data_IF_364499909981
#
_entry.id   IF_364499909981
#
_cell.length_a   1.000
_cell.length_b   1.000
_cell.length_c   1.000
_cell.angle_alpha   90.00
_cell.angle_beta   90.00
_cell.angle_gamma   90.00
#
_symmetry.space_group_name_H-M   'P 1'
#
loop_
_entity.id
_entity.type
_entity.pdbx_description
1 polymer ?
#
# COMPACT_ATOMS: atom_id res chain seq x y z
N UNK A 1 0.05 -77.75 11.25
CA UNK A 1 0.35 -76.98 9.13
C UNK A 1 -0.77 -76.11 9.49
N UNK A 2 -1.81 -76.11 9.06
CA UNK A 2 -3.18 -75.90 8.83
C UNK A 2 -3.33 -74.88 9.91
N UNK A 3 -3.28 -74.58 11.17
CA UNK A 3 -3.66 -74.16 11.60
C UNK A 3 -2.54 -72.94 11.96
N UNK A 4 -1.64 -72.48 11.51
CA UNK A 4 -0.87 -71.37 10.90
C UNK A 4 -0.76 -71.03 9.70
N UNK A 5 -1.42 -71.61 8.92
CA UNK A 5 -1.81 -71.09 7.34
C UNK A 5 -3.18 -70.12 8.08
N UNK A 6 -3.79 -70.53 8.78
CA UNK A 6 -5.19 -69.48 8.81
C UNK A 6 -5.01 -68.29 10.34
N UNK A 7 -3.58 -68.39 10.67
CA UNK A 7 -3.45 -67.36 11.53
C UNK A 7 -2.48 -65.90 10.80
N UNK A 8 -1.89 -66.51 9.23
CA UNK A 8 -1.66 -65.36 8.93
C UNK A 8 -2.71 -64.23 8.14
N UNK A 9 -3.68 -65.13 7.44
CA UNK A 9 -4.76 -64.17 7.46
C UNK A 9 -5.97 -63.05 8.02
N UNK A 10 -5.39 -63.61 9.31
CA UNK A 10 -6.48 -63.12 10.32
C UNK A 10 -5.02 -61.70 10.78
N UNK A 11 -4.22 -61.99 11.26
CA UNK A 11 -3.04 -61.61 11.61
C UNK A 11 -3.37 -60.36 10.41
N UNK A 12 -2.97 -60.33 9.38
CA UNK A 12 -3.20 -59.42 7.95
C UNK A 12 -4.33 -58.73 8.21
N UNK A 13 -5.81 -59.23 8.51
CA UNK A 13 -6.92 -58.76 8.32
C UNK A 13 -6.99 -57.63 9.42
N UNK A 14 -6.31 -57.75 10.40
CA UNK A 14 -6.66 -57.18 11.48
C UNK A 14 -5.54 -56.06 11.64
N UNK A 15 -4.17 -56.55 10.70
CA UNK A 15 -3.53 -55.37 10.85
C UNK A 15 -4.13 -54.11 9.76
N UNK A 16 -4.92 -54.39 8.70
CA UNK A 16 -5.22 -53.67 7.49
C UNK A 16 -6.22 -52.94 8.34
N UNK A 17 -6.86 -53.39 9.19
CA UNK A 17 -8.11 -52.81 9.57
C UNK A 17 -7.80 -51.72 10.65
N UNK A 18 -6.61 -52.28 11.52
CA UNK A 18 -6.19 -50.93 11.96
C UNK A 18 -5.16 -50.10 11.51
N UNK A 19 -4.89 -50.01 10.13
CA UNK A 19 -4.49 -49.29 9.55
C UNK A 19 -5.39 -48.05 8.81
N UNK A 20 -6.51 -48.96 8.45
CA UNK A 20 -7.79 -48.07 8.23
C UNK A 20 -8.33 -46.93 9.19
N UNK A 21 -7.93 -47.77 10.74
CA UNK A 21 -8.97 -46.96 11.68
C UNK A 21 -7.82 -45.85 12.13
N UNK A 22 -6.76 -46.35 12.35
CA UNK A 22 -5.85 -45.14 12.76
C UNK A 22 -5.60 -43.79 11.16
N UNK A 23 -6.05 -44.48 9.76
CA UNK A 23 -5.91 -43.35 8.91
C UNK A 23 -7.03 -42.50 9.22
N UNK A 24 -8.14 -43.45 9.48
CA UNK A 24 -9.65 -42.23 9.35
C UNK A 24 -9.54 -41.21 10.77
N UNK A 25 -8.66 -41.91 11.95
CA UNK A 25 -8.89 -41.02 13.29
C UNK A 25 -7.68 -39.89 13.01
N UNK A 26 -6.50 -40.56 12.69
CA UNK A 26 -5.59 -39.14 12.49
C UNK A 26 -5.77 -38.77 11.02
N UNK A 27 -6.38 -38.93 10.36
CA UNK A 27 -6.21 -38.75 8.77
C UNK A 27 -7.53 -38.11 8.54
N UNK A 28 -8.73 -37.77 9.73
CA UNK A 28 -9.83 -36.89 9.72
C UNK A 28 -9.27 -35.75 9.42
N UNK A 29 -9.47 -35.34 7.99
CA UNK A 29 -8.78 -33.78 7.87
C UNK A 29 -9.70 -32.34 8.64
N UNK A 30 -8.86 -32.09 9.01
CA UNK A 30 -8.80 -30.70 9.59
C UNK A 30 -9.37 -30.20 8.14
N UNK A 31 -10.59 -29.81 7.66
CA UNK A 31 -10.71 -29.23 6.50
C UNK A 31 -10.27 -27.78 6.93
N UNK A 32 -9.46 -27.61 6.12
CA UNK A 32 -8.37 -26.57 5.90
C UNK A 32 -9.61 -25.27 5.70
N UNK A 33 -9.95 -24.63 6.45
CA UNK A 33 -10.66 -23.93 6.11
C UNK A 33 -10.41 -22.73 5.77
N UNK A 34 -10.45 -22.79 4.37
CA UNK A 34 -9.96 -21.35 3.43
C UNK A 34 -11.07 -20.41 3.94
N UNK A 35 -10.64 -19.21 4.79
CA UNK A 35 -11.03 -18.48 5.27
C UNK A 35 -11.20 -17.52 3.90
N UNK A 36 -12.60 -17.61 3.21
CA UNK A 36 -12.71 -16.57 2.11
C UNK A 36 -12.52 -14.87 3.05
N UNK A 37 -11.44 -14.29 2.17
CA UNK A 37 -11.12 -12.88 2.95
C UNK A 37 -12.33 -12.25 2.11
N UNK A 38 -12.81 -11.59 3.38
CA UNK A 38 -14.01 -10.59 2.89
C UNK A 38 -13.01 -9.30 2.68
N UNK A 39 -13.80 -8.78 1.32
CA UNK A 39 -12.80 -7.43 0.92
C UNK A 39 -12.94 -6.45 2.06
N UNK A 40 -11.87 -5.60 2.05
CA UNK A 40 -12.13 -4.52 3.40
C UNK A 40 -13.04 -3.75 3.00
N UNK A 41 -13.70 -3.68 4.45
CA UNK A 41 -15.05 -2.54 4.47
C UNK A 41 -14.81 -1.43 4.99
N UNK A 42 -14.02 -0.90 5.59
CA UNK A 42 -12.70 -0.09 6.55
C UNK A 42 -12.69 1.13 5.76
N UNK A 43 -13.32 2.64 5.41
CA UNK A 43 -13.40 3.70 5.01
C UNK A 43 -11.55 3.87 4.70
N UNK A 44 -10.95 4.00 3.52
CA UNK A 44 -9.70 4.73 3.34
C UNK A 44 -9.99 6.57 3.28
N UNK A 45 -8.90 6.86 3.97
CA UNK A 45 -9.15 8.67 4.21
C UNK A 45 -7.46 8.71 3.31
N UNK A 46 -7.44 9.89 2.37
CA UNK A 46 -6.65 10.33 1.76
C UNK A 46 -6.82 11.91 2.07
N UNK A 47 -5.15 12.74 2.31
CA UNK A 47 -5.17 14.18 2.20
C UNK A 47 -5.34 14.77 0.73
N UNK A 48 -5.65 15.26 0.63
CA UNK A 48 -5.72 16.21 -0.50
C UNK A 48 -4.54 17.82 -0.78
N UNK A 49 -3.25 17.68 -1.43
CA UNK A 49 -2.67 19.04 -1.70
C UNK A 49 -2.35 19.33 -2.75
N UNK A 50 -2.11 20.62 -3.35
CA UNK A 50 -2.72 20.94 -4.74
C UNK A 50 -3.12 20.10 -6.11
N UNK A 51 -4.29 19.95 -5.45
CA UNK A 51 -5.33 18.95 -6.27
C UNK A 51 -5.20 18.01 -6.57
N UNK A 52 -3.87 17.04 -5.75
CA UNK A 52 -3.91 15.68 -5.87
C UNK A 52 -3.63 14.95 -4.69
N UNK A 53 -4.86 13.92 -4.68
CA UNK A 53 -4.75 12.57 -3.62
C UNK A 53 -3.39 11.87 -3.18
N UNK A 54 -2.90 12.26 -1.96
CA UNK A 54 -1.80 11.71 -1.51
C UNK A 54 -1.76 11.01 0.05
N UNK A 55 -0.52 10.23 0.99
CA UNK A 55 -0.89 10.01 1.81
C UNK A 55 -1.88 9.26 2.35
N UNK A 56 -2.91 8.01 1.88
CA UNK A 56 -3.30 7.24 2.10
C UNK A 56 -3.31 6.53 3.49
N UNK A 57 -4.64 7.25 4.17
CA UNK A 57 -4.46 6.54 5.80
C UNK A 57 -5.36 5.61 5.85
N UNK A 58 -5.07 4.46 6.81
CA UNK A 58 -5.59 3.22 7.17
C UNK A 58 -6.51 3.32 8.52
N UNK A 59 -7.61 3.05 8.60
CA UNK A 59 -8.48 3.32 9.80
C UNK A 59 -8.01 2.14 11.56
N UNK A 60 -7.83 2.63 11.85
CA UNK A 60 -7.29 1.84 13.23
C UNK A 60 -8.47 1.85 14.51
N UNK A 61 -8.62 0.29 14.52
CA UNK A 61 -9.81 0.26 15.43
C UNK A 61 -10.02 1.07 16.88
N UNK A 62 -8.79 1.10 17.11
CA UNK A 62 -8.26 1.80 18.65
C UNK A 62 -7.38 3.33 18.74
N UNK A 63 -7.57 4.17 19.65
CA UNK A 63 -6.48 4.95 19.15
C UNK A 63 -5.23 4.79 19.59
N UNK A 64 -4.59 5.57 18.65
CA UNK A 64 -2.64 5.37 19.16
C UNK A 64 -2.41 6.37 20.79
N UNK A 65 -2.12 5.65 21.73
CA UNK A 65 -1.31 6.09 22.93
C UNK A 65 -0.04 7.45 22.49
N UNK A 66 0.31 6.56 21.72
CA UNK A 66 2.17 7.09 21.73
C UNK A 66 2.35 7.57 20.00
N UNK A 67 2.63 8.51 19.37
CA UNK A 67 3.10 9.43 18.16
C UNK A 67 4.27 8.30 17.23
N UNK A 68 3.63 6.57 16.72
CA UNK A 68 4.59 6.41 16.24
C UNK A 68 4.79 6.58 14.63
N UNK A 69 3.52 7.30 14.22
CA UNK A 69 3.18 7.58 12.60
C UNK A 69 4.99 7.79 12.16
N UNK A 70 5.45 7.65 10.87
CA UNK A 70 6.36 8.29 10.01
C UNK A 70 6.15 8.21 8.53
N UNK A 71 4.72 7.70 8.72
CA UNK A 71 4.42 7.12 6.98
C UNK A 71 4.23 8.57 6.27
N UNK A 72 3.36 9.13 5.90
CA UNK A 72 3.15 10.36 5.34
C UNK A 72 3.09 11.90 5.97
N UNK A 73 4.27 12.98 5.27
CA UNK A 73 3.68 14.20 5.79
C UNK A 73 2.57 14.98 4.73
N UNK A 74 1.87 15.50 5.32
CA UNK A 74 0.68 16.65 4.63
C UNK A 74 1.91 17.91 4.65
N UNK A 75 1.98 18.63 3.56
CA UNK A 75 2.55 20.18 3.60
C UNK A 75 1.10 20.62 3.75
N UNK A 76 1.23 21.94 4.47
CA UNK A 76 -0.21 22.62 4.15
C UNK A 76 0.45 23.90 4.18
N UNK A 77 0.22 24.97 3.24
CA UNK A 77 0.09 26.16 2.93
C UNK A 77 -0.03 27.11 3.93
N UNK A 78 -0.01 28.15 3.40
CA UNK A 78 0.00 29.63 4.77
C UNK A 78 -1.48 29.49 4.95
N UNK A 79 -2.27 29.21 3.98
CA UNK A 79 -3.50 29.78 3.86
C UNK A 79 -3.99 28.72 4.91
N UNK A 80 -3.32 27.92 5.29
CA UNK A 80 -4.01 26.72 6.05
C UNK A 80 -5.18 25.95 6.12
N UNK A 81 -5.43 25.76 4.26
CA UNK A 81 -6.65 25.05 4.36
C UNK A 81 -5.60 23.12 3.60
N UNK A 82 -6.82 22.87 4.36
CA UNK A 82 -6.69 21.26 3.57
C UNK A 82 -7.64 20.29 3.31
N UNK A 83 -7.78 19.48 2.09
CA UNK A 83 -8.34 18.79 1.70
C UNK A 83 -8.22 17.23 2.22
N UNK A 84 -9.33 16.47 2.44
CA UNK A 84 -9.60 15.48 3.48
C UNK A 84 -10.41 14.67 1.80
N UNK A 85 -10.02 13.15 1.53
CA UNK A 85 -11.26 12.33 0.27
C UNK A 85 -11.29 11.45 1.13
N UNK A 86 -11.68 11.14 0.89
CA UNK A 86 -12.77 9.61 1.76
C UNK A 86 -12.87 8.53 0.60
N UNK A 87 -12.62 7.12 0.73
CA UNK A 87 -13.34 6.47 0.20
C UNK A 87 -13.98 5.50 1.24
N UNK A 88 -15.47 5.46 1.11
CA UNK A 88 -15.82 4.92 1.95
C UNK A 88 -16.37 3.33 1.91
N UNK A 89 -15.97 2.83 0.97
CA UNK A 89 -15.85 1.46 0.65
C UNK A 89 -16.78 0.70 1.15
N UNK A 90 -18.33 0.64 1.32
CA UNK A 90 -19.38 0.44 1.73
C UNK A 90 -19.76 0.84 2.98
N UNK A 91 -18.73 1.51 3.58
CA UNK A 91 -19.11 1.94 5.25
C UNK A 91 -20.22 2.95 5.56
N UNK A 92 -21.50 3.05 6.60
CA UNK A 92 -21.79 4.03 6.60
C UNK A 92 -21.62 5.22 7.78
N UNK A 93 -20.88 6.60 7.25
CA UNK A 93 -20.23 7.67 8.62
C UNK A 93 -21.22 8.22 8.70
N UNK A 94 -21.14 8.27 10.50
CA UNK A 94 -21.86 9.36 10.83
C UNK A 94 -21.54 10.96 11.09
N UNK A 95 -20.33 10.45 11.37
CA UNK A 95 -19.58 11.84 12.09
C UNK A 95 -18.03 11.84 11.34
N UNK A 96 -17.38 12.95 11.08
CA UNK A 96 -16.00 12.81 10.93
C UNK A 96 -15.11 13.83 11.91
N UNK A 97 -14.22 14.05 12.26
CA UNK A 97 -13.79 15.24 13.36
C UNK A 97 -12.16 15.11 13.01
N UNK A 98 -11.37 16.23 13.07
CA UNK A 98 -10.11 15.90 13.50
C UNK A 98 -9.63 16.52 14.50
N UNK A 99 -8.53 16.26 14.73
CA UNK A 99 -7.75 16.53 15.87
C UNK A 99 -6.16 17.14 15.50
N UNK A 100 -5.60 18.39 15.67
CA UNK A 100 -3.99 18.83 15.27
C UNK A 100 -3.48 18.44 16.83
N UNK A 101 -2.29 18.06 17.16
CA UNK A 101 -1.42 17.97 18.50
C UNK A 101 -0.08 17.59 18.13
N UNK A 102 0.64 18.17 18.98
CA UNK A 102 2.01 18.41 19.24
C UNK A 102 2.64 16.73 18.81
N UNK A 103 3.99 16.81 18.40
CA UNK A 103 4.43 15.41 18.03
C UNK A 103 4.43 14.52 19.01
N UNK A 104 4.60 14.54 20.45
CA UNK A 104 4.29 13.88 21.79
C UNK A 104 2.83 13.48 22.04
N UNK A 105 1.94 14.10 21.32
CA UNK A 105 0.36 14.06 21.01
C UNK A 105 -0.06 14.53 22.83
N UNK A 106 1.13 15.20 23.47
CA UNK A 106 0.76 15.73 25.00
C UNK A 106 -0.31 16.95 25.13
N UNK A 107 0.15 18.05 24.10
CA UNK A 107 -1.27 19.14 23.56
C UNK A 107 -2.03 19.38 22.49
N UNK A 108 -2.83 19.38 22.29
CA UNK A 108 -4.13 19.64 21.61
C UNK A 108 -4.20 21.03 21.23
N UNK A 109 -4.02 20.93 20.10
CA UNK A 109 -3.75 22.35 19.16
C UNK A 109 -5.35 23.01 19.03
N UNK A 110 -6.12 21.84 18.47
CA UNK A 110 -6.88 22.35 17.64
C UNK A 110 -7.78 20.83 17.27
N UNK A 111 -9.35 20.77 17.98
CA UNK A 111 -10.15 20.10 17.66
C UNK A 111 -11.43 19.99 16.80
N UNK A 112 -12.06 19.94 15.95
CA UNK A 112 -13.33 20.42 14.68
C UNK A 112 -14.21 19.04 14.48
N UNK A 113 -15.20 19.27 13.98
CA UNK A 113 -16.04 18.66 13.53
C UNK A 113 -15.99 18.99 12.14
N UNK A 114 -16.07 17.88 10.97
CA UNK A 114 -16.29 18.29 9.51
C UNK A 114 -17.53 17.83 9.29
N UNK A 115 -18.24 19.09 8.71
CA UNK A 115 -19.58 18.90 7.83
C UNK A 115 -19.29 17.99 6.97
N UNK A 116 -20.06 16.78 6.97
CA UNK A 116 -20.25 15.73 5.84
C UNK A 116 -21.40 16.33 4.68
N UNK A 117 -21.33 15.88 3.35
CA UNK A 117 -21.48 16.66 1.95
C UNK A 117 -22.56 15.57 2.68
N UNK A 118 -24.25 16.54 2.15
CA UNK A 118 -24.84 15.70 1.86
C UNK A 118 -25.69 14.46 1.16
N UNK A 119 -24.53 13.95 0.17
CA UNK A 119 -24.53 12.96 -0.66
C UNK A 119 -23.35 12.18 -0.39
N UNK A 120 -23.01 11.03 0.29
CA UNK A 120 -21.73 10.38 0.24
C UNK A 120 -22.23 8.90 -0.76
N UNK A 121 -21.72 9.11 -2.08
CA UNK A 121 -21.63 7.66 -3.09
C UNK A 121 -20.34 6.80 -2.67
N UNK A 122 -19.82 6.72 -2.87
CA UNK A 122 -18.45 6.05 -3.65
C UNK A 122 -16.91 6.78 -2.55
N UNK A 123 -17.17 7.97 -2.86
CA UNK A 123 -16.10 8.39 -2.05
C UNK A 123 -16.79 9.77 -1.70
N UNK A 124 -15.92 10.68 -1.20
CA UNK A 124 -16.53 11.98 -0.29
C UNK A 124 -15.26 12.82 -0.49
N UNK A 125 -15.35 14.10 -0.70
CA UNK A 125 -14.32 15.20 -0.46
C UNK A 125 -14.64 16.41 0.46
N UNK A 126 -13.96 16.79 1.51
CA UNK A 126 -14.26 17.56 2.66
C UNK A 126 -12.97 17.96 2.06
N UNK A 127 -13.27 19.93 2.06
CA UNK A 127 -12.27 20.95 2.27
C UNK A 127 -11.93 21.77 3.98
N UNK A 128 -10.91 21.83 4.50
CA UNK A 128 -11.72 22.92 5.79
C UNK A 128 -9.99 23.62 6.27
N UNK A 129 -10.32 24.14 7.13
CA UNK A 129 -8.97 25.28 7.40
C UNK A 129 -9.03 25.30 8.76
N UNK A 130 -7.75 25.46 9.36
CA UNK A 130 -7.07 25.20 10.87
C UNK A 130 -7.65 26.59 10.73
N UNK A 131 -7.87 26.95 11.83
CA UNK A 131 -8.61 28.10 12.82
C UNK A 131 -7.49 28.46 13.51
N UNK A 132 -6.70 27.71 14.15
CA UNK A 132 -5.55 28.00 15.40
C UNK A 132 -4.32 27.63 14.67
N UNK A 133 -3.41 28.78 14.83
CA UNK A 133 -1.95 28.66 14.20
C UNK A 133 -1.35 27.65 14.96
N UNK A 134 -0.84 27.23 13.71
CA UNK A 134 0.44 26.30 14.30
C UNK A 134 2.07 27.19 14.00
N UNK A 135 2.98 26.65 14.38
CA UNK A 135 4.61 27.04 14.09
C UNK A 135 5.07 26.61 12.99
N UNK A 136 5.52 27.40 12.20
CA UNK A 136 5.88 27.20 11.10
C UNK A 136 7.33 26.40 10.67
N UNK A 137 7.95 25.15 10.17
CA UNK A 137 8.66 24.71 10.14
C UNK A 137 8.66 23.38 11.05
N UNK A 138 7.76 23.38 12.15
CA UNK A 138 7.60 22.14 12.82
C UNK A 138 6.38 21.32 12.43
N UNK A 139 6.78 19.92 12.56
CA UNK A 139 5.86 19.02 12.36
C UNK A 139 4.86 18.86 13.60
N UNK A 140 3.84 18.42 13.33
CA UNK A 140 2.53 18.32 14.17
C UNK A 140 1.66 16.88 13.74
N UNK A 141 0.91 16.14 14.68
CA UNK A 141 0.38 14.88 14.27
C UNK A 141 -1.24 15.80 13.44
N UNK A 142 -1.60 15.02 12.45
CA UNK A 142 -3.36 15.10 12.49
C UNK A 142 -4.23 14.21 12.60
N UNK A 143 -4.82 14.19 13.36
CA UNK A 143 -5.99 12.73 13.10
C UNK A 143 -6.90 12.84 12.75
N UNK A 144 -8.03 11.97 12.19
CA UNK A 144 -9.40 11.91 12.18
C UNK A 144 -10.10 10.76 12.88
N UNK A 145 -11.39 11.31 13.15
CA UNK A 145 -12.11 10.35 13.72
C UNK A 145 -13.10 9.94 13.26
N UNK A 146 -13.47 9.13 12.67
CA UNK A 146 -14.52 8.74 11.66
C UNK A 146 -15.14 7.51 12.76
N UNK A 147 -17.07 8.29 12.79
CA UNK A 147 -18.07 7.41 13.57
C UNK A 147 -18.61 6.81 12.80
N UNK A 148 -18.71 5.40 12.74
CA UNK A 148 -19.95 4.93 12.00
C UNK A 148 -21.02 4.99 12.73
N UNK A 149 -22.32 4.80 11.51
CA UNK A 149 -23.69 4.54 12.34
C UNK A 149 -23.75 3.86 13.44
N UNK A 150 -22.90 2.68 13.05
CA UNK A 150 -22.98 1.45 14.20
C UNK A 150 -22.43 1.86 15.05
N UNK A 151 -21.64 3.42 15.64
CA UNK A 151 -21.32 3.55 16.62
C UNK A 151 -19.42 3.13 16.61
N UNK A 152 -19.05 2.57 16.00
CA UNK A 152 -17.55 2.21 16.22
C UNK A 152 -17.00 3.55 15.78
N UNK A 153 -15.66 3.76 16.33
CA UNK A 153 -15.23 5.08 16.26
C UNK A 153 -13.27 4.33 15.64
N UNK A 154 -13.12 4.98 14.00
CA UNK A 154 -11.91 4.24 13.87
C UNK A 154 -10.97 5.56 13.56
N UNK A 155 -9.81 5.63 13.54
CA UNK A 155 -8.78 6.49 14.05
C UNK A 155 -8.06 6.32 12.71
N UNK A 156 -7.49 7.54 12.37
CA UNK A 156 -6.69 7.89 11.34
C UNK A 156 -5.31 9.21 11.47
N UNK A 157 -4.25 8.92 10.89
CA UNK A 157 -3.10 9.97 11.26
C UNK A 157 -2.07 10.19 10.31
N UNK A 158 -1.69 11.33 10.03
CA UNK A 158 -1.11 12.14 9.73
C UNK A 158 0.33 12.92 10.09
N UNK A 159 1.04 13.00 9.76
CA UNK A 159 2.29 14.31 10.11
C UNK A 159 1.36 15.00 8.96
N UNK A 160 1.67 16.37 9.93
CA UNK A 160 1.42 17.76 9.08
C UNK A 160 2.53 18.73 9.09
N UNK A 161 2.84 19.67 8.53
CA UNK A 161 3.94 20.62 8.55
C UNK A 161 3.46 21.30 7.44
N UNK A 162 3.69 23.02 8.57
CA UNK A 162 3.55 24.29 7.66
C UNK A 162 4.41 24.63 7.05
N UNK A 163 4.46 24.96 5.63
CA UNK A 163 5.85 25.84 5.15
C UNK A 163 5.10 26.50 4.14
N UNK A 164 5.77 27.63 3.48
CA UNK A 164 5.65 27.93 2.50
C UNK A 164 6.76 27.33 1.14
N UNK A 165 6.39 27.65 0.11
CA UNK A 165 7.31 27.23 -0.92
C UNK A 165 7.93 25.74 -1.61
N UNK A 166 6.87 25.15 -0.88
CA UNK A 166 7.88 23.53 -0.70
C UNK A 166 7.35 22.69 -2.15
N UNK A 167 7.11 23.61 -3.66
CA UNK A 167 7.00 23.19 -4.48
C UNK A 167 6.25 21.65 -4.75
N UNK A 168 5.66 21.30 -4.43
CA UNK A 168 4.66 19.94 -4.00
C UNK A 168 4.01 19.72 -5.54
N UNK A 169 3.51 20.69 -5.57
CA UNK A 169 2.63 20.34 -6.83
C UNK A 169 3.86 20.32 -7.93
N UNK A 170 4.68 20.69 -8.31
CA UNK A 170 6.25 20.20 -9.02
C UNK A 170 6.75 18.36 -8.75
N UNK A 171 6.70 18.38 -7.36
CA UNK A 171 6.90 16.99 -7.47
C UNK A 171 6.24 15.96 -7.70
N UNK A 172 5.07 16.10 -6.89
CA UNK A 172 3.97 15.16 -7.32
C UNK A 172 3.42 15.09 -9.33
N UNK A 173 3.68 16.02 -9.51
CA UNK A 173 3.60 16.19 -11.35
C UNK A 173 4.48 15.18 -11.49
N UNK A 174 6.02 15.45 -11.36
CA UNK A 174 7.19 15.01 -11.84
C UNK A 174 6.94 13.45 -11.77
N UNK A 175 6.61 13.07 -10.64
CA UNK A 175 6.28 11.36 -9.87
C UNK A 175 5.52 10.51 -10.90
N UNK A 176 4.35 11.04 -10.95
CA UNK A 176 3.57 11.17 -11.43
C UNK A 176 3.50 10.73 -13.03
N UNK A 177 4.28 11.54 -13.78
CA UNK A 177 4.47 11.54 -15.24
C UNK A 177 5.95 10.92 -15.84
N UNK A 178 7.10 10.40 -14.68
CA UNK A 178 7.67 9.28 -14.56
C UNK A 178 7.04 8.09 -14.04
N UNK A 179 5.94 7.78 -13.36
CA UNK A 179 5.20 6.70 -13.32
C UNK A 179 4.50 6.09 -14.10
N UNK A 180 3.60 6.95 -14.67
CA UNK A 180 2.93 6.57 -16.24
C UNK A 180 3.87 6.69 -16.97
N UNK A 181 4.51 7.14 -17.40
CA UNK A 181 5.80 6.68 -18.43
C UNK A 181 6.35 5.60 -18.56
N UNK A 182 6.88 5.52 -17.35
CA UNK A 182 7.87 3.66 -17.07
C UNK A 182 6.59 2.61 -17.60
N UNK A 183 5.53 3.12 -17.45
CA UNK A 183 4.86 1.79 -17.53
C UNK A 183 3.88 1.99 -19.22
N UNK A 184 3.96 3.32 -19.70
CA UNK A 184 3.70 3.41 -21.26
C UNK A 184 4.87 3.26 -21.83
N UNK A 185 5.20 2.38 -22.99
CA UNK A 185 6.76 2.31 -23.61
C UNK A 185 6.53 3.47 -24.90
N UNK A 186 5.21 3.84 -25.71
CA UNK A 186 5.41 5.05 -26.53
C UNK A 186 5.83 6.59 -25.89
N UNK A 187 5.94 6.64 -24.63
CA UNK A 187 6.19 7.89 -23.90
C UNK A 187 7.40 7.91 -22.96
N UNK A 188 7.96 6.17 -23.03
CA UNK A 188 8.77 6.25 -21.97
C UNK A 188 10.28 6.77 -22.20
N UNK A 189 10.72 7.19 -23.27
CA UNK A 189 11.81 7.99 -23.94
C UNK A 189 11.92 9.20 -23.31
N UNK A 190 10.89 9.77 -22.67
CA UNK A 190 11.21 10.65 -21.96
C UNK A 190 11.41 10.87 -21.00
N UNK A 191 11.64 9.75 -20.10
CA UNK A 191 12.20 9.60 -18.45
C UNK A 191 13.84 9.05 -18.96
N UNK A 192 14.05 8.33 -19.78
CA UNK A 192 15.94 8.52 -20.60
C UNK A 192 16.36 9.33 -19.29
N UNK A 193 16.00 10.91 -19.98
CA UNK A 193 17.00 11.86 -19.07
C UNK A 193 17.24 12.19 -17.68
N UNK A 194 16.55 11.17 -17.08
CA UNK A 194 16.74 11.36 -15.85
C UNK A 194 17.80 10.18 -14.98
N UNK A 195 17.81 9.15 -15.71
CA UNK A 195 18.45 8.04 -15.48
C UNK A 195 20.02 8.27 -15.48
N UNK A 196 20.61 7.62 -14.47
CA UNK A 196 21.99 7.80 -14.35
C UNK A 196 22.94 6.34 -15.03
N UNK A 197 22.28 5.61 -16.11
CA UNK A 197 22.53 4.29 -16.20
C UNK A 197 24.13 3.95 -16.57
N UNK A 198 24.32 3.17 -15.35
CA UNK A 198 25.98 2.80 -15.47
C UNK A 198 26.53 2.19 -16.52
N UNK A 199 25.72 1.75 -17.48
CA UNK A 199 25.92 0.35 -18.60
C UNK A 199 25.85 -0.96 -17.93
N UNK A 200 26.78 -1.84 -17.88
CA UNK A 200 26.53 -3.48 -17.44
C UNK A 200 26.18 -3.78 -15.87
N UNK A 201 24.94 -3.48 -15.65
CA UNK A 201 24.95 -4.35 -14.43
C UNK A 201 24.35 -5.68 -14.38
N UNK A 202 25.03 -6.18 -13.09
CA UNK A 202 24.77 -7.41 -12.91
C UNK A 202 23.88 -7.98 -12.68
N UNK A 203 23.22 -6.82 -11.87
CA UNK A 203 21.45 -7.25 -12.11
C UNK A 203 20.53 -7.03 -13.33
N UNK A 204 20.61 -8.45 -13.68
CA UNK A 204 19.20 -8.28 -14.68
C UNK A 204 17.82 -9.37 -14.76
N UNK A 205 17.35 -8.85 -13.31
CA UNK A 205 15.66 -8.94 -12.99
C UNK A 205 15.05 -7.90 -12.76
N UNK A 206 13.93 -7.87 -12.53
CA UNK A 206 13.33 -6.84 -12.75
C UNK A 206 12.59 -6.59 -11.15
N UNK A 207 13.11 -7.54 -10.08
CA UNK A 207 12.86 -7.38 -8.91
C UNK A 207 13.40 -6.40 -7.86
N UNK A 208 14.53 -5.76 -8.59
CA UNK A 208 15.20 -4.45 -7.92
C UNK A 208 15.85 -3.44 -9.03
N UNK A 209 15.42 -2.30 -9.63
CA UNK A 209 15.55 -1.79 -10.64
C UNK A 209 15.88 0.20 -9.69
N UNK A 210 16.73 0.54 -9.47
CA UNK A 210 17.52 1.95 -9.15
C UNK A 210 17.84 2.92 -10.70
N UNK A 211 18.42 4.14 -10.22
CA UNK A 211 18.36 5.30 -11.16
C UNK A 211 18.81 4.83 -12.39
N UNK A 212 20.41 3.75 -11.85
CA UNK A 212 21.22 3.48 -12.61
C UNK A 212 21.21 2.35 -13.43
N UNK A 213 20.19 1.69 -12.92
CA UNK A 213 19.79 0.69 -13.84
C UNK A 213 19.51 1.28 -15.52
N UNK A 214 19.63 0.33 -16.56
CA UNK A 214 19.53 0.62 -17.87
C UNK A 214 17.86 0.71 -18.47
N UNK A 215 17.69 1.76 -19.76
CA UNK A 215 16.43 2.16 -19.43
C UNK A 215 15.60 1.11 -19.85
N UNK A 216 15.90 0.19 -20.07
CA UNK A 216 14.82 -1.21 -20.96
C UNK A 216 14.62 -2.29 -19.42
N UNK A 217 15.12 -1.99 -18.51
CA UNK A 217 14.96 -2.57 -17.01
C UNK A 217 13.84 -1.50 -16.32
N UNK A 218 14.08 -0.36 -16.73
CA UNK A 218 13.43 0.96 -15.83
C UNK A 218 11.81 0.87 -16.59
N UNK A 219 11.72 0.45 -17.92
CA UNK A 219 10.45 0.69 -18.94
C UNK A 219 10.00 -0.82 -18.48
N UNK A 220 10.10 -1.99 -17.49
CA UNK A 220 9.77 -3.09 -17.42
C UNK A 220 10.05 -4.24 -18.66
N UNK A 221 11.13 -3.95 -19.32
CA UNK A 221 11.84 -4.67 -20.41
C UNK A 221 10.83 -5.42 -21.35
N UNK A 222 10.73 -6.77 -21.07
CA UNK A 222 9.68 -7.50 -22.70
C UNK A 222 8.39 -7.41 -21.90
N UNK A 223 8.08 -6.92 -20.18
CA UNK A 223 7.01 -7.59 -19.54
C UNK A 223 6.34 -5.99 -20.31
N UNK A 224 5.03 -6.30 -20.09
CA UNK A 224 3.90 -5.55 -20.61
C UNK A 224 2.77 -5.30 -19.49
N UNK A 225 3.20 -5.02 -18.54
CA UNK A 225 2.05 -4.72 -17.14
C UNK A 225 0.98 -3.62 -17.43
N UNK A 226 0.01 -4.54 -16.87
CA UNK A 226 -1.07 -4.26 -16.43
C UNK A 226 -1.68 -3.30 -15.47
N UNK A 227 -1.94 -2.15 -14.91
CA UNK A 227 -2.76 -1.89 -13.63
C UNK A 227 -3.75 -2.39 -12.72
N UNK A 228 -3.33 -3.18 -12.18
CA UNK A 228 -4.69 -3.46 -11.21
C UNK A 228 -4.79 -3.06 -10.48
N UNK A 229 -4.02 -1.81 -9.90
CA UNK A 229 -4.26 -1.15 -8.43
C UNK A 229 -3.59 0.12 -8.43
N UNK A 230 -4.28 1.44 -9.06
CA UNK A 230 -3.66 2.22 -8.95
C UNK A 230 -2.62 2.55 -7.76
N UNK A 231 -1.19 3.53 -8.24
CA UNK A 231 -0.45 4.24 -7.35
C UNK A 231 -1.33 5.48 -6.31
N UNK A 232 -1.20 5.52 -5.02
CA UNK A 232 -1.34 7.21 -4.86
C UNK A 232 -0.02 7.60 -3.98
N UNK A 233 0.53 8.26 -4.61
CA UNK A 233 1.78 9.27 -3.86
C UNK A 233 1.63 9.25 -2.23
N UNK A 234 3.03 8.75 -1.26
CA UNK A 234 2.81 9.29 -0.11
C UNK A 234 4.13 10.35 -0.02
N UNK A 235 4.13 11.12 0.32
CA UNK A 235 4.55 12.23 0.57
C UNK A 235 5.96 11.88 1.96
N UNK A 236 6.97 11.21 1.99
CA UNK A 236 7.74 10.86 2.99
C UNK A 236 8.09 11.96 3.88
N UNK A 237 8.80 12.79 2.85
CA UNK A 237 9.78 13.57 3.44
C UNK A 237 9.61 15.00 2.84
N UNK A 238 9.49 16.26 3.05
CA UNK A 238 9.70 17.58 1.66
C UNK A 238 10.23 18.55 3.01
N UNK A 239 11.19 19.52 2.29
CA UNK A 239 11.88 20.95 2.81
C UNK A 239 12.49 21.45 1.79
N UNK A 240 12.69 22.55 1.86
CA UNK A 240 12.74 23.63 0.89
C UNK A 240 13.09 23.28 -0.12
N UNK A 241 14.53 22.23 -0.44
CA UNK A 241 15.10 21.62 -1.23
C UNK A 241 14.97 20.48 -1.90
N UNK A 242 14.41 19.47 -0.91
CA UNK A 242 14.25 18.32 -1.24
C UNK A 242 12.83 17.52 -1.30
N UNK A 243 12.18 16.51 -2.13
CA UNK A 243 11.19 15.60 -1.35
C UNK A 243 11.56 14.44 -1.87
N UNK A 244 10.80 13.42 -1.17
CA UNK A 244 10.92 12.22 -1.19
C UNK A 244 9.96 11.68 -1.22
N UNK A 245 8.76 10.92 -2.14
CA UNK A 245 8.11 10.28 -2.25
C UNK A 245 8.37 8.75 -2.51
N UNK A 246 7.23 8.19 -1.72
CA UNK A 246 7.20 6.44 -2.25
C UNK A 246 5.34 6.41 -2.52
N UNK A 247 5.42 5.59 -3.90
CA UNK A 247 3.96 5.03 -4.77
C UNK A 247 4.14 3.29 -4.59
N UNK A 248 3.31 2.98 -3.85
CA UNK A 248 2.82 1.56 -4.01
C UNK A 248 1.61 1.10 -5.00
N UNK A 249 1.70 0.38 -5.40
CA UNK A 249 0.81 0.04 -6.27
C UNK A 249 0.79 -2.00 -7.30
N UNK A 250 -0.06 -2.26 -7.53
CA UNK A 250 -0.23 -3.67 -7.82
C UNK A 250 -0.39 -3.54 -9.72
N UNK A 251 0.34 -4.38 -9.95
CA UNK A 251 0.51 -4.65 -11.65
C UNK A 251 0.18 -5.87 -11.69
N UNK A 252 -0.44 -6.63 -12.68
CA UNK A 252 -0.42 -7.63 -13.85
C UNK A 252 0.38 -7.87 -14.81
N UNK A 253 0.27 -9.44 -15.50
CA UNK A 253 1.34 -9.62 -16.07
C UNK A 253 0.63 -10.92 -16.54
N UNK A 254 0.86 -11.52 -17.56
CA UNK A 254 0.71 -12.91 -18.41
C UNK A 254 1.97 -13.53 -17.74
N UNK A 255 2.39 -14.87 -17.30
CA UNK A 255 3.45 -15.30 -17.04
C UNK A 255 3.57 -16.48 -18.35
N UNK A 256 4.85 -17.35 -17.89
CA UNK A 256 5.18 -17.88 -19.28
C UNK A 256 4.59 -19.05 -19.68
N UNK A 257 3.53 -19.16 -18.36
CA UNK A 257 2.22 -20.48 -18.59
C UNK A 257 0.72 -19.82 -19.05
N UNK A 258 1.17 -18.19 -19.56
CA UNK A 258 -0.48 -17.71 -20.03
C UNK A 258 -1.32 -17.43 -18.63
N UNK A 259 -0.72 -17.43 -17.39
CA UNK A 259 -1.39 -17.11 -16.60
C UNK A 259 -1.23 -15.45 -16.12
N UNK A 260 -2.42 -15.02 -15.59
CA UNK A 260 -2.58 -13.65 -15.30
C UNK A 260 -1.58 -14.08 -13.30
N UNK A 261 -0.35 -13.25 -13.62
CA UNK A 261 0.48 -12.90 -12.32
C UNK A 261 0.29 -11.74 -11.98
N UNK A 262 0.33 -11.41 -10.49
CA UNK A 262 0.51 -10.48 -9.98
C UNK A 262 1.08 -9.56 -9.19
N UNK A 263 1.89 -8.23 -9.15
CA UNK A 263 2.48 -7.66 -8.28
C UNK A 263 2.48 -7.14 -7.89
N UNK A 264 3.15 -6.61 -6.18
CA UNK A 264 3.18 -5.67 -5.48
C UNK A 264 4.34 -4.97 -6.00
N UNK A 265 4.57 -3.74 -6.39
CA UNK A 265 5.19 -2.69 -6.65
C UNK A 265 5.33 -1.39 -5.16
N UNK A 266 6.62 -1.33 -4.83
CA UNK A 266 6.68 -0.28 -4.36
C UNK A 266 8.14 0.76 -5.20
N UNK A 267 7.79 1.88 -5.37
CA UNK A 267 8.94 3.09 -5.81
C UNK A 267 8.93 4.27 -4.84
N UNK A 268 10.57 4.54 -4.84
CA UNK A 268 11.26 5.24 -4.33
C UNK A 268 11.39 6.41 -5.08
N UNK A 269 11.15 7.63 -4.84
CA UNK A 269 11.88 8.56 -5.17
C UNK A 269 12.36 9.68 -4.22
N UNK A 270 13.64 10.23 -4.66
CA UNK A 270 14.17 11.72 -3.76
C UNK A 270 14.50 12.59 -5.40
N UNK A 271 13.54 13.54 -4.77
CA UNK A 271 14.22 14.92 -6.01
C UNK A 271 15.01 15.91 -5.05
N UNK A 272 15.04 17.22 -6.08
CA UNK A 272 15.30 18.16 -5.84
C UNK A 272 14.65 19.20 -7.12
N UNK A 273 14.30 20.28 -6.48
CA UNK A 273 13.55 21.14 -7.42
C UNK A 273 14.64 22.88 -7.72
N UNK A 274 15.30 23.19 -8.26
CA UNK A 274 15.87 23.94 -8.77
C UNK A 274 16.26 24.37 -9.96
N UNK A 275 16.30 25.58 -10.45
CA UNK A 275 16.13 26.14 -11.68
C UNK A 275 15.19 25.94 -12.49
N UNK A 276 13.94 25.91 -11.84
CA UNK A 276 12.99 25.98 -12.61
C UNK A 276 12.32 24.00 -12.95
N UNK A 277 13.27 23.48 -12.22
CA UNK A 277 13.05 21.69 -12.74
C UNK A 277 13.27 21.02 -11.71
N UNK A 278 12.56 20.33 -11.44
CA UNK A 278 12.52 18.65 -10.59
C UNK A 278 14.05 18.10 -11.36
N UNK A 279 15.03 17.51 -10.24
CA UNK A 279 15.58 16.78 -10.69
C UNK A 279 15.75 15.42 -9.93
N UNK A 280 15.83 14.44 -10.48
CA UNK A 280 15.68 13.09 -10.04
C UNK A 280 17.18 12.58 -9.06
N UNK A 281 17.14 12.56 -8.13
CA UNK A 281 18.32 12.14 -6.95
C UNK A 281 18.52 10.88 -7.48
N UNK A 282 17.79 10.26 -6.30
CA UNK A 282 17.40 8.71 -6.37
C UNK A 282 16.18 7.83 -6.97
N UNK A 283 16.21 6.86 -7.58
CA UNK A 283 14.85 6.27 -7.74
C UNK A 283 14.93 5.26 -7.57
N UNK A 284 14.61 3.87 -6.57
CA UNK A 284 14.09 2.65 -6.08
C UNK A 284 13.06 2.07 -6.82
N UNK A 285 13.03 0.56 -7.08
CA UNK A 285 11.85 0.03 -7.72
C UNK A 285 11.72 -0.79 -7.02
N UNK A 286 11.51 -1.56 -6.23
CA UNK A 286 11.01 -3.18 -5.75
C UNK A 286 9.41 -3.49 -6.46
N UNK A 287 9.99 -5.41 -6.73
CA UNK A 287 8.54 -5.56 -7.10
C UNK A 287 8.37 -7.31 -6.95
N UNK A 288 7.63 -7.71 -5.94
CA UNK A 288 7.55 -8.79 -5.75
C UNK A 288 6.14 -9.46 -5.79
N UNK A 289 6.33 -10.37 -6.70
CA UNK A 289 5.04 -11.42 -7.03
C UNK A 289 4.56 -11.29 -5.96
N UNK A 290 2.50 -11.24 -5.87
CA UNK A 290 1.64 -11.45 -4.81
C UNK A 290 1.24 -13.23 -4.91
N UNK A 291 1.48 -13.99 -4.13
CA UNK A 291 1.25 -15.37 -4.34
C UNK A 291 -0.69 -15.37 -4.54
N UNK A 292 -0.93 -16.19 -5.43
CA UNK A 292 -2.51 -16.33 -5.45
C UNK A 292 -3.01 -17.54 -4.74
N UNK A 293 -3.42 -17.51 -3.84
CA UNK A 293 -4.18 -18.75 -3.18
C UNK A 293 -4.99 -18.90 -3.79
N UNK A 294 -4.92 -20.30 -4.79
CA UNK A 294 -5.70 -21.11 -5.78
C UNK A 294 -5.73 -22.53 -4.80
N UNK A 295 -6.60 -23.45 -5.13
CA UNK A 295 -6.74 -24.93 -4.98
C UNK A 295 -5.40 -25.48 -4.75
N UNK A 296 -4.78 -24.71 -5.59
CA UNK A 296 -3.60 -25.96 -6.35
C UNK A 296 -2.52 -25.66 -5.17
N UNK A 297 -2.34 -24.54 -4.56
CA UNK A 297 -1.14 -24.13 -3.87
C UNK A 297 -1.37 -24.63 -2.24
N UNK A 298 -2.09 -24.87 -2.19
CA UNK A 298 -2.89 -25.11 -0.65
C UNK A 298 -3.69 -26.47 -0.46
N UNK A 299 -2.85 -27.58 -0.18
CA UNK A 299 -3.24 -28.96 0.30
C UNK A 299 -3.35 -29.07 1.97
N UNK A 300 -3.96 -29.93 2.31
CA UNK A 300 -3.74 -31.16 3.18
C UNK A 300 -2.73 -31.28 4.18
N UNK A 301 -1.59 -31.13 3.28
CA UNK A 301 -0.32 -31.29 4.15
C UNK A 301 0.36 -29.73 4.21
N UNK A 302 -0.11 -28.70 3.55
CA UNK A 302 0.22 -27.48 3.84
C UNK A 302 0.42 -26.43 2.35
N UNK A 303 1.30 -25.46 2.42
CA UNK A 303 1.06 -24.53 1.51
C UNK A 303 2.37 -25.03 0.23
N UNK A 304 2.26 -25.34 -0.80
CA UNK A 304 3.02 -25.58 -1.66
C UNK A 304 3.60 -24.33 -2.21
N UNK A 305 4.95 -23.97 -2.57
CA UNK A 305 5.65 -22.37 -2.35
C UNK A 305 6.44 -22.63 -4.10
N UNK A 306 5.82 -23.78 -4.61
CA UNK A 306 6.81 -23.92 -5.92
C UNK A 306 8.51 -23.87 -6.02
N UNK A 307 8.78 -24.22 -5.15
CA UNK A 307 10.50 -23.89 -4.64
C UNK A 307 10.72 -25.40 -5.08
N UNK A 308 11.25 -25.64 -6.50
CA UNK A 308 11.69 -27.49 -6.59
C UNK A 308 13.36 -27.01 -6.72
#
# INVERSE_FOLDING_TARGET
MKKVLLRIPVLLIVFLASVFLFSSVFNRGETVSTTDFSSASLPVLYMKTADTVVNPMYGYTKRMQENTIRDGITPMDTDRKLGVVIDINKASIREIAYTVTTPDMQTTVEEQKLSLPAKMDTTAEIEFSLQEPILMNQEYLLHFTVTLNSGEKLYYYTRLLQRAGLNVTQYLNFVTDFYEKSINKETAKAITTYLESAGDTSNKDLASVDITSTFNRVTWGNLNPQIAKKAVPVIREINETTCSITMDYVISSMDDAQQTAYFYVTEFYRMRYASSRVMLLNFDRNTKQLMQMDQALVNKNGLCLGIG
#
